data_IF_971145681130
#
_entry.id   IF_971145681130
#
_cell.length_a   1.000
_cell.length_b   1.000
_cell.length_c   1.000
_cell.angle_alpha   90.00
_cell.angle_beta   90.00
_cell.angle_gamma   90.00
#
_symmetry.space_group_name_H-M   'P 1'
#
loop_
_entity.id
_entity.type
_entity.pdbx_description
1 polymer ?
#
# COMPACT_ATOMS: atom_id res chain seq x y z
N UNK A 1 -2.26 17.01 3.74
CA UNK A 1 -1.14 16.47 3.20
C UNK A 1 -1.13 15.52 2.54
N UNK A 2 -0.83 15.96 1.11
CA UNK A 2 -0.55 15.04 -0.07
C UNK A 2 0.64 14.90 -0.55
N UNK A 3 1.39 13.90 -0.58
CA UNK A 3 2.70 13.51 -0.80
C UNK A 3 2.91 12.66 -2.09
N UNK A 4 3.67 12.93 -3.25
CA UNK A 4 3.64 12.36 -4.25
C UNK A 4 4.99 11.40 -3.96
N UNK A 5 4.53 9.78 -4.92
CA UNK A 5 5.97 9.43 -4.86
C UNK A 5 6.41 9.23 -5.77
N UNK A 6 6.41 10.51 -7.23
CA UNK A 6 6.17 9.85 -8.42
C UNK A 6 5.43 9.09 -9.14
N UNK A 7 6.25 8.23 -10.26
CA UNK A 7 5.38 7.88 -11.41
C UNK A 7 5.57 6.13 -10.74
N UNK A 8 4.13 5.44 -10.69
CA UNK A 8 4.42 4.19 -10.50
C UNK A 8 3.15 3.10 -11.20
N UNK A 9 3.15 2.19 -11.18
CA UNK A 9 2.43 1.38 -11.43
C UNK A 9 1.18 0.81 -9.93
N UNK A 10 -0.19 0.98 -9.69
CA UNK A 10 -0.81 0.54 -9.44
C UNK A 10 -2.01 -1.09 -9.89
N UNK A 11 -1.43 -2.20 -9.30
CA UNK A 11 -2.52 -3.52 -9.70
C UNK A 11 -2.97 -3.98 -8.57
N UNK A 12 -4.64 -3.90 -8.72
CA UNK A 12 -5.48 -4.23 -7.85
C UNK A 12 -5.69 -6.09 -8.79
N UNK A 13 -6.14 -6.40 -7.87
CA UNK A 13 -6.21 -8.18 -8.16
C UNK A 13 -7.13 -8.56 -6.90
N UNK A 14 -8.13 -8.72 -7.95
CA UNK A 14 -9.93 -9.25 -7.63
C UNK A 14 -10.32 -10.53 -7.80
N UNK A 15 -9.96 -11.66 -7.31
CA UNK A 15 -10.19 -13.16 -7.96
C UNK A 15 -9.07 -13.32 -8.63
N UNK A 16 -9.70 -13.72 -10.20
CA UNK A 16 -9.03 -14.01 -11.69
C UNK A 16 -8.91 -12.49 -11.95
N UNK A 17 -9.40 -11.47 -11.72
CA UNK A 17 -9.34 -10.03 -12.70
C UNK A 17 -7.96 -9.48 -12.38
N UNK A 18 -7.58 -8.46 -13.19
CA UNK A 18 -6.32 -7.76 -12.70
C UNK A 18 -6.68 -6.29 -13.57
N UNK A 19 -6.46 -5.00 -12.59
CA UNK A 19 -6.78 -4.29 -13.22
C UNK A 19 -5.50 -3.53 -12.82
N UNK A 20 -4.85 -2.96 -13.78
CA UNK A 20 -3.38 -1.85 -13.94
C UNK A 20 -3.92 -0.61 -13.97
N UNK A 21 -3.30 0.08 -13.24
CA UNK A 21 -3.52 1.53 -13.50
C UNK A 21 -2.12 2.49 -13.57
N UNK A 22 -1.78 3.07 -14.52
CA UNK A 22 0.03 3.88 -14.50
C UNK A 22 -0.26 5.25 -14.16
N UNK A 23 0.81 5.93 -13.24
CA UNK A 23 0.72 7.45 -13.19
C UNK A 23 1.40 8.10 -11.53
N UNK A 24 1.02 8.76 -11.52
CA UNK A 24 1.73 9.19 -10.25
C UNK A 24 0.72 8.65 -9.13
N UNK A 25 1.52 7.94 -7.88
CA UNK A 25 1.68 7.44 -6.82
C UNK A 25 1.58 8.56 -6.04
N UNK A 26 -0.15 8.77 -5.25
CA UNK A 26 0.11 9.65 -4.34
C UNK A 26 -0.51 9.36 -2.51
N UNK A 27 -0.01 9.77 -1.66
CA UNK A 27 -0.84 8.88 -0.47
C UNK A 27 -0.93 10.64 0.31
N UNK A 28 -2.50 10.17 0.90
CA UNK A 28 -2.74 11.72 1.59
C UNK A 28 -3.25 10.61 2.65
N UNK A 29 -3.69 11.81 3.76
CA UNK A 29 -4.06 11.17 5.30
C UNK A 29 -4.93 9.86 5.64
N UNK A 30 -5.69 9.79 4.43
CA UNK A 30 -6.96 8.29 4.27
C UNK A 30 -6.93 7.81 2.85
N UNK A 31 -6.34 7.31 1.98
CA UNK A 31 -6.46 6.69 0.91
C UNK A 31 -4.65 7.25 0.34
N UNK A 32 -4.32 5.52 -0.30
CA UNK A 32 -3.36 5.58 -1.55
C UNK A 32 -4.13 6.18 -3.23
N UNK A 33 -3.82 6.47 -3.77
CA UNK A 33 -4.42 6.71 -5.33
C UNK A 33 -3.43 7.07 -6.36
N UNK A 34 -3.54 6.54 -7.87
CA UNK A 34 -2.96 7.00 -8.56
C UNK A 34 -3.62 8.39 -9.78
N UNK A 35 -3.00 9.37 -9.36
CA UNK A 35 -3.44 10.98 -9.92
C UNK A 35 -4.03 11.28 -10.76
N UNK A 36 -5.25 11.50 -11.16
CA UNK A 36 -6.00 11.42 -12.24
C UNK A 36 -6.81 10.48 -12.96
N UNK A 37 -7.03 9.49 -11.97
CA UNK A 37 -7.64 8.02 -12.26
C UNK A 37 -8.63 7.84 -10.67
N UNK A 38 -9.56 7.68 -10.64
CA UNK A 38 -10.59 7.97 -10.09
C UNK A 38 -10.82 6.74 -9.25
N UNK A 39 -10.89 6.00 -10.09
CA UNK A 39 -11.23 4.12 -9.43
C UNK A 39 -9.80 3.71 -8.66
N UNK A 40 -9.45 4.08 -8.37
CA UNK A 40 -7.61 3.87 -8.51
C UNK A 40 -7.53 4.21 -6.71
N UNK A 41 -7.89 4.13 -5.98
CA UNK A 41 -7.92 4.52 -5.04
C UNK A 41 -7.91 3.46 -3.48
N UNK A 42 -7.57 3.71 -2.78
CA UNK A 42 -7.45 2.10 -1.74
C UNK A 42 -7.20 3.26 0.01
N UNK A 43 -8.36 3.20 0.34
CA UNK A 43 -8.74 3.86 1.69
C UNK A 43 -7.60 2.94 3.09
N UNK A 44 -6.99 3.67 3.37
CA UNK A 44 -5.88 3.50 4.69
C UNK A 44 -6.62 2.42 5.39
N UNK A 45 -7.77 2.26 6.71
CA UNK A 45 -8.34 2.21 7.23
C UNK A 45 -8.16 0.58 6.90
N UNK A 46 -8.88 0.07 5.70
CA UNK A 46 -9.63 -1.05 5.00
C UNK A 46 -8.02 -2.12 4.65
N UNK A 47 -6.70 -1.47 4.89
CA UNK A 47 -5.47 -2.17 4.85
C UNK A 47 -5.03 -2.85 5.78
N UNK A 48 -5.38 -4.41 5.69
CA UNK A 48 -4.91 -5.08 6.64
C UNK A 48 -3.66 -5.38 7.02
N UNK A 49 -2.89 -5.67 5.91
CA UNK A 49 -1.33 -6.29 5.92
C UNK A 49 -0.96 -5.67 4.57
N UNK A 50 0.66 -5.40 4.97
CA UNK A 50 1.71 -5.27 4.47
C UNK A 50 2.50 -5.47 4.29
N UNK A 51 3.25 -5.98 3.19
CA UNK A 51 3.99 -6.98 2.82
C UNK A 51 5.38 -5.92 1.84
N UNK A 52 6.50 -5.49 2.07
CA UNK A 52 7.15 -5.30 1.22
C UNK A 52 8.30 -6.27 0.38
N UNK A 53 8.32 -6.16 -0.53
CA UNK A 53 9.31 -6.70 -1.84
C UNK A 53 10.11 -6.00 -1.90
N UNK A 54 11.18 -6.29 -2.69
CA UNK A 54 12.27 -5.45 -3.45
C UNK A 54 11.87 -4.83 -4.81
N UNK A 55 11.08 -4.95 -5.19
CA UNK A 55 9.94 -4.28 -6.27
C UNK A 55 9.22 -3.23 -5.86
N UNK A 56 8.51 -4.03 -5.25
CA UNK A 56 6.79 -3.45 -5.10
C UNK A 56 6.73 -4.04 -3.80
N UNK A 57 5.41 -2.99 -2.98
CA UNK A 57 4.82 -3.06 -2.11
C UNK A 57 3.42 -4.09 -1.99
N UNK A 58 2.84 -5.45 -1.55
CA UNK A 58 1.82 -5.87 -1.73
C UNK A 58 1.14 -5.51 -0.33
N UNK A 59 -0.19 -5.18 -0.77
CA UNK A 59 -0.83 -5.02 0.29
C UNK A 59 -2.47 -5.79 0.05
N UNK A 60 -2.78 -6.08 1.18
CA UNK A 60 -3.73 -7.03 1.32
C UNK A 60 -5.31 -6.34 2.30
N UNK A 61 -6.16 -5.76 1.34
CA UNK A 61 -6.99 -5.01 1.33
C UNK A 61 -8.67 -5.83 1.88
N UNK A 62 -9.01 -5.59 3.10
CA UNK A 62 -10.52 -6.42 3.17
C UNK A 62 -11.81 -5.61 3.41
N UNK A 63 -12.64 -5.24 2.02
CA UNK A 63 -13.45 -4.47 2.17
C UNK A 63 -15.00 -4.96 2.91
N UNK A 64 -15.17 -5.99 3.04
CA UNK A 64 -15.97 -6.26 4.04
C UNK A 64 -16.00 -7.85 4.50
N UNK A 65 -16.29 -8.56 5.40
CA UNK A 65 -16.36 -10.06 6.20
C UNK A 65 -16.12 -11.34 5.05
N UNK A 66 -16.05 -11.15 3.93
CA UNK A 66 -15.65 -12.37 3.33
C UNK A 66 -14.89 -11.97 1.73
N UNK A 67 -14.53 -10.09 1.25
CA UNK A 67 -13.71 -10.71 0.27
C UNK A 67 -12.40 -8.88 0.87
N UNK A 68 -11.42 -10.06 0.54
CA UNK A 68 -10.14 -9.35 0.40
C UNK A 68 -9.65 -9.48 -1.00
N UNK A 69 -8.79 -8.40 -1.33
CA UNK A 69 -8.53 -8.16 -2.51
C UNK A 69 -7.16 -7.69 -2.37
N UNK A 70 -5.89 -7.69 -3.47
CA UNK A 70 -4.66 -7.61 -3.42
C UNK A 70 -4.47 -6.31 -4.02
N UNK A 71 -3.83 -5.61 -3.88
CA UNK A 71 -2.89 -4.72 -4.19
C UNK A 71 -1.64 -4.57 -4.32
N UNK A 72 -0.67 -4.16 -5.33
CA UNK A 72 0.55 -4.09 -5.68
C UNK A 72 0.99 -2.90 -6.43
N UNK A 73 1.50 -1.99 -4.79
CA UNK A 73 2.25 -1.14 -5.94
C UNK A 73 3.65 -0.92 -6.35
N UNK A 74 4.46 -0.44 -7.47
CA UNK A 74 5.99 -0.34 -7.56
C UNK A 74 5.92 1.05 -7.96
N UNK A 75 6.88 2.04 -8.36
CA UNK A 75 7.46 2.78 -8.15
C UNK A 75 8.44 3.65 -7.71
N UNK A 76 9.24 4.68 -8.55
CA UNK A 76 10.14 5.16 -7.99
C UNK A 76 10.20 5.45 -6.25
N UNK A 77 9.39 6.54 -6.13
CA UNK A 77 9.11 6.54 -4.37
C UNK A 77 8.65 5.33 -3.34
N UNK A 78 8.81 4.23 -3.76
CA UNK A 78 7.95 3.23 -2.98
C UNK A 78 8.72 2.94 -1.64
N UNK A 79 9.65 3.12 -1.43
CA UNK A 79 10.10 3.03 -0.04
C UNK A 79 9.74 4.17 0.88
N UNK A 80 9.64 5.48 0.59
CA UNK A 80 9.18 6.56 1.33
C UNK A 80 7.99 6.17 1.66
N UNK A 81 6.67 5.65 0.66
CA UNK A 81 5.77 5.43 0.57
C UNK A 81 5.33 4.29 1.67
N UNK A 82 6.15 3.50 1.68
CA UNK A 82 5.91 2.45 3.18
C UNK A 82 6.65 3.32 4.35
N UNK A 83 7.21 3.93 4.44
CA UNK A 83 7.99 4.63 5.73
C UNK A 83 6.78 5.68 6.15
N UNK A 84 6.14 6.45 5.24
CA UNK A 84 4.99 7.11 5.89
C UNK A 84 3.71 6.36 5.63
N UNK A 85 3.33 5.41 5.82
CA UNK A 85 2.51 4.47 5.63
C UNK A 85 2.35 3.82 6.99
N UNK A 86 3.43 3.38 7.70
CA UNK A 86 4.01 2.83 8.79
C UNK A 86 3.67 4.05 9.77
N UNK A 87 3.78 5.34 9.74
CA UNK A 87 3.81 6.05 10.51
C UNK A 87 2.40 7.02 10.75
N UNK A 88 1.74 6.89 9.60
CA UNK A 88 0.02 6.85 9.47
C UNK A 88 -0.98 6.27 9.71
N UNK A 89 -0.28 4.87 9.74
CA UNK A 89 -1.29 3.76 10.01
C UNK A 89 -0.54 2.46 11.14
N UNK A 90 -0.74 1.91 12.38
CA UNK A 90 -0.96 0.80 12.55
C UNK A 90 -1.24 -0.06 12.26
N UNK A 91 -0.68 -1.11 11.20
CA UNK A 91 -1.20 -2.10 10.57
C UNK A 91 -1.07 -2.82 11.40
N UNK A 92 -2.20 -3.91 11.20
CA UNK A 92 -2.27 -5.36 12.18
C UNK A 92 -1.25 -6.11 11.42
N UNK A 93 -0.48 -6.40 10.22
CA UNK A 93 0.93 -7.20 10.25
C UNK A 93 1.53 -6.22 8.58
N UNK A 94 2.69 -6.18 9.07
CA UNK A 94 3.72 -5.72 8.50
C UNK A 94 4.79 -6.99 8.09
N UNK A 95 5.03 -7.65 7.09
CA UNK A 95 5.77 -8.51 6.53
C UNK A 95 7.41 -7.52 5.87
N UNK A 96 8.43 -7.35 6.13
CA UNK A 96 9.42 -6.95 5.08
C UNK A 96 10.42 -8.43 4.72
N UNK A 97 10.24 -8.50 3.47
CA UNK A 97 10.87 -9.79 2.83
C UNK A 97 11.49 -10.69 3.89
N UNK A 98 9.96 -11.22 4.04
CA UNK A 98 10.37 -12.66 4.69
C UNK A 98 10.26 -12.32 6.23
N UNK A 99 10.54 -11.01 6.62
CA UNK A 99 10.16 -11.17 8.30
C UNK A 99 9.08 -10.33 8.83
N UNK A 100 8.16 -11.01 10.19
CA UNK A 100 7.72 -10.55 10.30
C UNK A 100 7.62 -9.45 11.40
N UNK A 101 7.41 -7.82 11.19
CA UNK A 101 8.54 -6.53 11.26
C UNK A 101 8.00 -6.43 13.39
N UNK A 102 8.54 -7.20 13.92
CA UNK A 102 7.79 -7.88 15.75
C UNK A 102 8.89 -6.71 16.07
N UNK A 103 9.67 -5.99 15.37
CA UNK A 103 11.04 -5.36 15.80
C UNK A 103 11.20 -4.16 15.69
N UNK A 104 9.95 -3.49 14.44
CA UNK A 104 10.04 -1.90 14.58
C UNK A 104 9.58 -1.25 14.80
N UNK A 105 8.97 -1.50 16.06
CA UNK A 105 8.85 -0.63 16.79
C UNK A 105 9.89 -0.63 18.47
N UNK A 106 10.35 -0.87 18.20
CA UNK A 106 11.75 -0.67 19.16
C UNK A 106 12.83 0.18 19.14
N UNK A 107 12.30 0.81 17.81
CA UNK A 107 12.78 1.90 17.41
C UNK A 107 12.49 3.32 17.21
N UNK A 108 10.96 3.34 17.83
CA UNK A 108 10.29 4.28 17.65
C UNK A 108 10.10 4.63 19.14
N UNK A 109 10.50 4.14 19.91
CA UNK A 109 10.87 4.52 21.71
C UNK A 109 11.66 5.90 22.21
#
# INVERSE_FOLDING_TARGET
MKINYGKGLYVRLEGEEKTVYAGEVVLNKVKIYIDGKTDSFISLDRIEQIKKTKKYIEMEIVSSSSFAYRVLIQGEGIKGLLEDLLILKRFKRVWINKWRAKNFWKRFR
#
